data_IF_375656432562
#
_entry.id   IF_375656432562
#
_cell.length_a   1.000
_cell.length_b   1.000
_cell.length_c   1.000
_cell.angle_alpha   90.00
_cell.angle_beta   90.00
_cell.angle_gamma   90.00
#
_symmetry.space_group_name_H-M   'P 1'
#
loop_
_entity.id
_entity.type
_entity.pdbx_description
1 polymer ?
#
# COMPACT_ATOMS: atom_id res chain seq x y z
N UNK A 1 -37.56 2.44 -5.37
CA UNK A 1 -37.09 2.49 -3.96
C UNK A 1 -35.88 2.53 -4.55
N UNK A 2 -35.22 3.44 -4.06
CA UNK A 2 -33.61 3.87 -4.18
C UNK A 2 -32.92 3.32 -2.24
N UNK A 3 -32.20 2.44 -2.96
CA UNK A 3 -31.25 1.67 -2.42
C UNK A 3 -30.67 2.41 -1.27
N UNK A 4 -31.20 2.23 0.27
CA UNK A 4 -30.00 2.50 1.10
C UNK A 4 -28.96 1.75 1.32
N UNK A 5 -28.04 2.42 0.22
CA UNK A 5 -26.68 1.53 0.56
C UNK A 5 -25.90 3.01 1.11
N UNK A 6 -25.73 3.57 2.46
CA UNK A 6 -25.07 4.00 2.94
C UNK A 6 -23.48 4.23 2.63
N UNK A 7 -23.28 5.47 2.28
CA UNK A 7 -21.59 5.84 1.49
C UNK A 7 -20.66 5.08 2.36
N UNK A 8 -20.06 4.13 1.35
CA UNK A 8 -18.75 3.63 2.68
C UNK A 8 -17.66 4.87 3.06
N UNK A 9 -17.88 5.16 4.18
CA UNK A 9 -16.58 6.26 4.88
C UNK A 9 -15.60 5.84 4.37
N UNK A 10 -14.45 7.11 4.39
CA UNK A 10 -12.95 7.03 4.38
C UNK A 10 -12.27 6.09 5.97
N UNK A 11 -13.45 6.24 7.28
CA UNK A 11 -13.07 5.35 8.12
C UNK A 11 -13.02 3.74 7.65
N UNK A 12 -14.38 3.07 7.01
CA UNK A 12 -14.76 2.38 6.60
C UNK A 12 -14.10 1.91 5.85
N UNK A 13 -12.95 2.32 4.32
CA UNK A 13 -12.33 1.89 3.78
C UNK A 13 -11.08 1.60 3.85
N UNK A 14 -10.44 2.67 4.64
CA UNK A 14 -9.32 2.03 5.85
C UNK A 14 -9.29 1.06 6.48
N UNK A 15 -10.45 0.42 7.13
CA UNK A 15 -10.50 -0.77 7.69
C UNK A 15 -10.57 -1.79 6.60
N UNK A 16 -11.38 -1.46 5.97
CA UNK A 16 -11.39 -2.59 4.93
C UNK A 16 -10.52 -3.27 3.93
N UNK A 17 -9.42 -1.62 3.73
CA UNK A 17 -7.84 -2.16 3.15
C UNK A 17 -6.98 -2.68 4.07
N UNK A 18 -7.31 -2.84 5.61
CA UNK A 18 -6.55 -3.35 6.49
C UNK A 18 -6.58 -5.04 6.46
N UNK A 19 -5.87 -5.33 5.33
CA UNK A 19 -5.64 -6.84 5.35
C UNK A 19 -5.27 -7.72 6.57
N UNK A 20 -4.03 -7.65 6.62
CA UNK A 20 -2.90 -8.04 7.11
C UNK A 20 -2.30 -7.89 8.32
N UNK A 21 -2.78 -7.88 9.45
CA UNK A 21 -1.87 -7.54 11.04
C UNK A 21 -0.76 -7.21 11.08
N UNK A 22 -0.08 -8.39 10.16
CA UNK A 22 1.44 -8.30 10.71
C UNK A 22 2.05 -7.39 9.91
N UNK A 23 1.53 -6.75 9.31
CA UNK A 23 1.75 -5.63 7.97
C UNK A 23 1.97 -3.94 8.61
N UNK A 24 3.03 -3.10 8.65
CA UNK A 24 2.69 -1.83 9.22
C UNK A 24 1.62 -1.52 8.89
N UNK A 25 1.50 -0.99 7.39
CA UNK A 25 0.56 -0.29 6.78
C UNK A 25 -1.22 -0.57 7.41
N UNK A 26 -1.50 -2.42 7.25
CA UNK A 26 -2.32 -2.43 7.95
C UNK A 26 -2.68 -1.78 9.36
N UNK A 27 -1.92 -2.05 10.12
CA UNK A 27 -1.96 -1.68 11.87
C UNK A 27 -1.92 0.32 11.61
N UNK A 28 -1.42 0.69 10.61
CA UNK A 28 -1.77 2.07 10.75
C UNK A 28 -2.91 2.18 9.73
N UNK A 29 -3.28 1.69 8.65
CA UNK A 29 -4.77 1.91 8.38
C UNK A 29 -5.92 2.11 9.63
N UNK A 30 -5.78 1.42 10.46
CA UNK A 30 -6.86 0.85 11.42
C UNK A 30 -6.78 1.70 12.32
N UNK A 31 -5.73 2.34 12.81
CA UNK A 31 -5.21 3.65 13.93
C UNK A 31 -6.01 4.50 13.26
N UNK A 32 -5.82 5.10 11.93
CA UNK A 32 -6.01 6.18 11.01
C UNK A 32 -7.82 6.28 11.17
N UNK A 33 -8.41 5.19 11.05
CA UNK A 33 -10.09 5.13 11.03
C UNK A 33 -10.19 5.62 12.57
N UNK A 34 -9.99 4.84 13.61
CA UNK A 34 -9.77 5.11 14.67
C UNK A 34 -9.49 6.45 14.83
N UNK A 35 -8.72 7.03 14.46
CA UNK A 35 -8.36 8.64 14.66
C UNK A 35 -8.96 9.70 13.94
N UNK A 36 -9.90 9.31 13.08
CA UNK A 36 -10.77 9.79 11.95
C UNK A 36 -12.20 10.23 12.80
N UNK A 37 -12.60 8.90 13.16
CA UNK A 37 -13.70 8.82 13.64
C UNK A 37 -13.68 9.39 15.07
N UNK A 38 -12.46 9.94 16.08
CA UNK A 38 -11.99 10.75 16.76
C UNK A 38 -12.21 12.02 16.52
N UNK A 39 -12.02 12.84 15.05
CA UNK A 39 -11.83 13.91 14.87
C UNK A 39 -10.35 14.24 14.73
N UNK A 40 -9.60 13.36 14.88
CA UNK A 40 -8.18 13.69 15.07
C UNK A 40 -7.63 13.91 13.78
N UNK A 41 -5.95 14.02 13.86
CA UNK A 41 -5.19 14.97 12.69
C UNK A 41 -5.41 14.54 11.28
N UNK A 42 -6.02 12.24 11.04
CA UNK A 42 -6.40 11.87 9.69
C UNK A 42 -7.52 12.67 9.27
N UNK A 43 -8.40 12.64 10.09
CA UNK A 43 -9.88 13.62 9.58
C UNK A 43 -9.48 15.52 8.97
N UNK A 44 -8.47 16.08 10.03
CA UNK A 44 -7.58 17.43 9.40
C UNK A 44 -7.56 17.03 8.01
N UNK A 45 -6.53 16.64 7.73
CA UNK A 45 -5.45 15.96 6.76
C UNK A 45 -6.58 15.66 5.57
N UNK A 46 -7.45 14.78 5.78
CA UNK A 46 -8.35 14.33 4.81
C UNK A 46 -9.43 15.12 4.35
N UNK A 47 -9.37 16.22 5.12
CA UNK A 47 -10.63 17.41 4.76
C UNK A 47 -10.91 17.55 3.09
N UNK A 48 -12.07 17.50 2.98
CA UNK A 48 -12.25 18.10 1.37
C UNK A 48 -11.70 16.52 0.61
N UNK A 49 -11.65 15.54 0.90
CA UNK A 49 -11.76 13.90 0.29
C UNK A 49 -12.37 12.91 0.89
N UNK A 50 -13.82 13.73 1.79
CA UNK A 50 -14.21 12.55 2.41
C UNK A 50 -15.32 11.98 1.04
N UNK A 51 -15.87 12.67 -0.09
CA UNK A 51 -16.69 11.76 -1.30
C UNK A 51 -15.80 11.36 -2.35
N UNK A 52 -14.18 11.40 -1.99
CA UNK A 52 -13.34 10.98 -3.62
C UNK A 52 -13.77 9.33 -3.43
N UNK A 53 -13.69 8.87 -4.76
CA UNK A 53 -14.09 7.67 -5.19
C UNK A 53 -13.08 6.65 -4.61
N UNK A 54 -13.70 5.32 -4.54
CA UNK A 54 -13.25 4.39 -3.73
C UNK A 54 -11.39 4.02 -4.44
N UNK A 55 -11.73 4.56 -5.80
CA UNK A 55 -10.37 4.01 -6.39
C UNK A 55 -9.17 4.91 -6.64
N UNK A 56 -9.76 6.10 -5.79
CA UNK A 56 -8.78 6.92 -5.14
C UNK A 56 -8.18 6.50 -3.76
N UNK A 57 -8.46 5.33 -3.38
CA UNK A 57 -7.46 4.95 -2.46
C UNK A 57 -6.37 6.08 -1.26
N UNK A 58 -7.35 6.84 -0.27
CA UNK A 58 -7.27 7.91 0.04
C UNK A 58 -5.95 7.85 0.87
N UNK A 59 -6.36 6.63 2.07
CA UNK A 59 -5.27 5.74 2.71
C UNK A 59 -4.21 5.86 2.18
N UNK A 60 -4.05 5.21 1.24
CA UNK A 60 -2.52 5.04 0.57
C UNK A 60 -1.54 6.34 0.38
N UNK A 61 -2.50 7.16 -0.23
CA UNK A 61 -1.87 8.20 -0.36
C UNK A 61 -1.35 9.35 0.74
N UNK A 62 -2.01 8.78 1.95
CA UNK A 62 -1.70 9.33 3.28
C UNK A 62 -0.63 8.91 3.90
N UNK A 63 -0.33 7.38 3.75
CA UNK A 63 0.50 6.79 3.91
C UNK A 63 1.95 6.78 2.69
N UNK A 64 2.09 7.06 1.99
CA UNK A 64 2.90 7.32 0.86
C UNK A 64 3.50 9.13 0.73
N UNK A 65 2.35 9.92 1.42
CA UNK A 65 3.00 11.09 2.32
C UNK A 65 3.82 11.14 3.46
N UNK A 66 3.22 10.08 4.09
CA UNK A 66 4.26 9.90 5.65
C UNK A 66 5.39 9.31 5.41
N UNK A 67 5.03 8.14 4.36
CA UNK A 67 6.73 7.62 4.30
C UNK A 67 7.47 8.38 2.97
N UNK A 68 7.26 9.04 2.51
CA UNK A 68 8.40 10.77 1.82
C UNK A 68 9.09 11.67 3.11
N UNK A 69 8.07 11.62 3.64
CA UNK A 69 8.60 13.03 5.25
C UNK A 69 9.50 11.81 5.89
N UNK A 70 9.57 10.61 6.40
CA UNK A 70 10.19 9.54 6.41
C UNK A 70 11.74 9.69 5.55
N UNK A 71 11.82 9.28 4.03
CA UNK A 71 12.89 9.24 3.33
C UNK A 71 13.39 10.84 2.70
N UNK A 72 12.90 11.99 3.61
CA UNK A 72 13.43 13.31 3.69
C UNK A 72 14.32 13.40 4.73
N UNK A 73 14.31 12.40 5.71
CA UNK A 73 15.27 12.43 6.83
C UNK A 73 14.26 13.36 7.88
N UNK A 74 13.06 13.66 7.71
CA UNK A 74 12.25 14.61 8.69
C UNK A 74 11.42 13.88 9.79
N UNK A 75 11.11 12.27 10.18
CA UNK A 75 10.77 11.56 10.71
C UNK A 75 11.41 10.66 11.14
N UNK A 76 12.86 10.79 11.73
CA UNK A 76 13.76 9.87 12.21
C UNK A 76 13.07 9.01 13.29
N UNK A 77 12.67 9.51 13.76
CA UNK A 77 11.43 8.29 14.78
C UNK A 77 10.54 7.33 14.03
N UNK A 78 9.87 7.70 12.66
CA UNK A 78 9.93 6.60 12.18
C UNK A 78 10.50 5.58 11.24
N UNK A 79 11.74 5.52 11.27
CA UNK A 79 12.54 4.70 10.68
C UNK A 79 12.43 3.41 11.25
N UNK A 80 12.33 3.08 12.70
CA UNK A 80 12.77 1.76 13.05
C UNK A 80 11.16 0.78 12.67
N UNK A 81 10.23 1.32 11.99
CA UNK A 81 8.90 0.90 12.06
C UNK A 81 9.17 0.24 10.65
N UNK A 82 10.37 0.82 9.65
CA UNK A 82 9.82 0.61 8.09
C UNK A 82 10.84 -0.60 7.82
N UNK A 83 10.24 -1.58 7.48
CA UNK A 83 11.22 -2.79 7.46
C UNK A 83 12.39 -2.58 6.27
N UNK A 84 11.94 -2.31 4.96
CA UNK A 84 12.76 -1.60 3.54
C UNK A 84 14.00 -0.54 4.37
N UNK A 85 13.81 0.18 5.59
CA UNK A 85 14.70 0.86 5.86
C UNK A 85 15.93 0.36 6.54
N UNK A 86 15.50 -0.72 6.95
CA UNK A 86 16.52 -2.04 8.24
C UNK A 86 15.85 -2.08 9.48
N UNK A 87 14.24 -1.17 9.81
CA UNK A 87 13.53 -1.22 10.98
C UNK A 87 13.07 -2.55 11.37
N UNK A 88 12.60 -2.87 12.55
CA UNK A 88 12.70 -4.11 13.21
C UNK A 88 11.55 -3.86 14.08
N UNK A 89 11.00 -2.52 14.60
CA UNK A 89 10.11 -2.15 15.69
C UNK A 89 8.76 -3.02 15.17
N UNK A 90 8.34 -3.44 16.33
CA UNK A 90 6.57 -3.97 15.98
C UNK A 90 5.69 -3.14 15.18
N UNK A 91 4.77 -3.54 14.23
CA UNK A 91 3.77 -2.33 13.68
C UNK A 91 3.15 -1.89 14.61
N UNK A 92 2.41 -2.69 15.56
CA UNK A 92 1.36 -2.15 16.53
C UNK A 92 1.78 -0.86 17.57
N UNK A 93 2.93 -0.54 17.49
CA UNK A 93 3.32 0.53 18.12
C UNK A 93 3.81 1.66 17.44
N UNK A 94 3.77 1.30 16.39
CA UNK A 94 3.99 2.80 15.37
C UNK A 94 3.05 3.84 15.52
N UNK A 95 1.93 4.24 16.47
CA UNK A 95 0.88 4.80 15.84
C UNK A 95 1.04 5.86 16.67
N UNK A 96 1.47 6.23 17.76
CA UNK A 96 1.45 7.53 18.59
C UNK A 96 2.62 8.36 18.02
N UNK A 97 4.07 7.33 17.11
CA UNK A 97 4.73 8.46 16.72
C UNK A 97 4.05 8.79 15.27
N UNK A 98 3.43 8.04 14.77
CA UNK A 98 2.95 8.64 13.54
C UNK A 98 2.31 9.38 13.35
N UNK A 99 0.90 9.63 14.58
CA UNK A 99 0.12 10.71 14.75
C UNK A 99 0.86 11.69 15.22
N UNK A 100 2.01 12.08 15.59
CA UNK A 100 3.19 13.06 16.14
C UNK A 100 3.02 13.58 14.49
N UNK A 101 3.64 12.82 13.55
CA UNK A 101 4.27 12.91 12.37
C UNK A 101 2.99 13.44 11.71
N UNK A 102 1.72 13.02 11.87
CA UNK A 102 0.15 13.49 11.31
C UNK A 102 0.29 14.98 11.68
N UNK A 103 0.20 15.18 13.22
CA UNK A 103 0.26 16.60 13.19
C UNK A 103 0.97 17.72 13.01
N UNK A 104 2.00 17.30 12.91
CA UNK A 104 3.56 18.21 12.62
C UNK A 104 3.41 18.89 11.73
N UNK A 105 2.75 17.79 10.08
CA UNK A 105 3.09 18.06 8.97
C UNK A 105 1.73 17.50 8.10
N UNK A 106 0.72 18.48 9.19
CA UNK A 106 -0.68 18.28 8.13
C UNK A 106 -1.03 18.91 7.34
N UNK A 107 -0.38 20.21 6.99
CA UNK A 107 -0.75 20.82 5.71
C UNK A 107 0.25 20.44 4.34
N UNK A 108 0.96 19.38 4.65
CA UNK A 108 2.28 19.01 3.78
C UNK A 108 1.48 17.86 3.79
N UNK A 109 0.79 17.01 4.52
CA UNK A 109 0.07 15.61 4.11
C UNK A 109 -1.13 16.09 3.19
N UNK A 110 -1.29 17.05 3.75
CA UNK A 110 -2.80 17.37 3.26
C UNK A 110 -2.84 17.69 1.54
N UNK A 111 -1.55 18.28 1.11
CA UNK A 111 -1.20 18.44 -0.27
C UNK A 111 -0.87 17.03 -0.25
N UNK A 112 -0.33 16.28 -0.19
CA UNK A 112 0.49 15.16 -0.57
C UNK A 112 -0.73 14.50 -1.24
N UNK A 113 -2.09 14.56 -0.23
CA UNK A 113 -3.25 13.65 -1.33
C UNK A 113 -3.57 14.12 -2.68
N UNK A 114 -3.25 15.31 -3.29
CA UNK A 114 -3.12 14.97 -4.72
C UNK A 114 -2.29 14.58 -5.35
N UNK A 115 -1.07 13.52 -4.85
CA UNK A 115 -0.27 12.72 -5.49
C UNK A 115 -0.84 11.40 -5.40
N UNK A 116 -1.00 10.73 -6.57
CA UNK A 116 -1.87 9.42 -6.48
C UNK A 116 0.32 8.69 -6.22
N UNK A 117 -0.04 7.68 -5.33
CA UNK A 117 1.47 6.52 -5.28
C UNK A 117 1.69 5.89 -6.52
N UNK A 118 2.35 5.49 -6.88
CA UNK A 118 3.02 4.20 -7.98
C UNK A 118 2.51 3.30 -7.14
N UNK A 119 1.78 2.45 -8.14
CA UNK A 119 0.75 0.93 -7.46
C UNK A 119 1.87 -0.06 -7.90
N UNK A 120 2.94 -0.10 -7.37
CA UNK A 120 3.84 -1.21 -7.83
C UNK A 120 3.22 -2.93 -7.32
N UNK A 121 2.31 -3.25 -7.45
CA UNK A 121 1.31 -4.70 -7.67
C UNK A 121 1.93 -5.63 -8.00
N UNK A 122 2.67 -6.08 -7.01
CA UNK A 122 3.24 -7.64 -7.61
C UNK A 122 2.52 -8.46 -8.47
N UNK A 123 1.05 -8.30 -8.18
CA UNK A 123 0.20 -9.43 -8.04
C UNK A 123 -0.23 -9.69 -9.85
N UNK A 124 0.28 -8.32 -10.58
CA UNK A 124 -0.02 -8.51 -12.11
C UNK A 124 1.18 -9.28 -12.86
N UNK A 125 2.24 -10.05 -12.12
CA UNK A 125 3.26 -10.58 -12.05
C UNK A 125 2.44 -12.01 -12.67
N UNK A 126 1.47 -12.28 -12.17
CA UNK A 126 0.41 -13.56 -12.21
C UNK A 126 -0.04 -14.14 -13.44
N UNK A 127 -0.28 -12.66 -14.28
CA UNK A 127 -0.90 -13.10 -15.86
C UNK A 127 0.27 -13.25 -16.68
N UNK A 128 1.92 -12.62 -15.99
CA UNK A 128 3.12 -13.00 -16.95
C UNK A 128 3.26 -14.63 -16.38
N UNK A 129 3.21 -15.02 -15.56
CA UNK A 129 3.50 -16.09 -14.99
C UNK A 129 3.18 -17.61 -16.03
N UNK A 130 1.49 -17.08 -16.14
CA UNK A 130 0.97 -18.02 -16.85
C UNK A 130 1.30 -17.75 -18.61
N UNK A 131 1.20 -16.81 -18.94
CA UNK A 131 2.00 -16.63 -20.54
C UNK A 131 3.17 -17.31 -20.45
N UNK A 132 4.22 -17.20 -19.89
CA UNK A 132 5.72 -18.31 -19.48
C UNK A 132 5.55 -19.42 -19.29
N UNK A 133 4.12 -20.03 -19.13
CA UNK A 133 3.68 -21.64 -18.78
C UNK A 133 3.56 -21.64 -20.02
N UNK A 134 2.15 -21.34 -20.57
CA UNK A 134 1.89 -21.78 -22.07
C UNK A 134 2.91 -21.41 -23.30
N UNK A 135 3.81 -20.31 -22.61
CA UNK A 135 4.85 -20.62 -23.93
C UNK A 135 5.30 -21.35 -24.12
N UNK A 136 6.24 -21.87 -22.34
CA UNK A 136 6.75 -23.17 -22.19
C UNK A 136 5.84 -24.34 -22.84
N UNK A 137 4.63 -24.33 -22.72
CA UNK A 137 3.87 -25.89 -22.37
C UNK A 137 3.52 -25.73 -24.52
N UNK A 138 3.65 -24.85 -25.25
CA UNK A 138 3.17 -24.79 -26.82
C UNK A 138 5.14 -25.08 -27.11
N UNK A 139 5.86 -24.59 -26.94
CA UNK A 139 7.53 -24.26 -27.76
C UNK A 139 8.24 -25.17 -27.21
N UNK A 140 8.74 -25.82 -25.91
CA UNK A 140 9.33 -26.45 -25.12
C UNK A 140 10.50 -25.64 -25.21
N UNK A 141 10.18 -24.27 -25.26
CA UNK A 141 11.92 -23.66 -24.58
C UNK A 141 11.64 -23.23 -22.74
N UNK A 142 12.46 -23.41 -22.35
CA UNK A 142 12.71 -23.32 -21.25
C UNK A 142 13.35 -22.34 -20.22
N UNK A 143 13.92 -21.96 -21.42
CA UNK A 143 14.77 -20.95 -21.35
C UNK A 143 14.84 -19.29 -21.57
N UNK A 144 13.99 -18.99 -20.81
CA UNK A 144 13.06 -17.67 -21.16
C UNK A 144 14.18 -16.16 -20.88
N UNK A 145 14.10 -15.18 -21.58
CA UNK A 145 14.87 -14.22 -21.22
C UNK A 145 13.90 -12.76 -21.30
N UNK A 146 13.39 -11.83 -20.11
CA UNK A 146 12.38 -10.97 -19.73
C UNK A 146 12.93 -9.76 -20.12
N UNK A 147 12.30 -9.09 -21.59
CA UNK A 147 12.85 -7.51 -21.94
C UNK A 147 11.50 -6.63 -21.90
N UNK A 148 11.88 -5.96 -20.52
CA UNK A 148 10.52 -4.90 -20.27
C UNK A 148 11.20 -3.50 -20.54
N UNK A 149 10.71 -2.66 -21.55
CA UNK A 149 11.06 -1.38 -22.16
C UNK A 149 9.96 -0.34 -20.83
N UNK A 150 10.87 0.19 -20.04
CA UNK A 150 10.07 1.44 -19.09
C UNK A 150 9.67 0.56 -18.09
N UNK A 151 10.30 -0.85 -17.36
CA UNK A 151 10.19 -1.13 -16.62
C UNK A 151 9.51 -0.90 -14.86
N UNK A 152 9.85 0.26 -14.67
CA UNK A 152 9.72 1.60 -13.76
C UNK A 152 10.52 0.60 -12.22
N UNK A 153 9.79 -0.26 -11.06
CA UNK A 153 10.56 -0.57 -9.94
C UNK A 153 10.60 -2.20 -10.76
N UNK A 154 10.75 -2.81 -11.89
CA UNK A 154 11.10 -3.90 -12.43
C UNK A 154 10.24 -5.27 -12.16
N UNK A 155 9.11 -4.62 -11.37
CA UNK A 155 8.62 -5.89 -10.69
C UNK A 155 8.18 -7.00 -11.41
N UNK A 156 8.21 -6.95 -12.67
CA UNK A 156 7.57 -8.15 -13.59
C UNK A 156 8.88 -8.76 -14.00
N UNK A 157 9.58 -8.43 -14.09
CA UNK A 157 11.33 -8.68 -14.25
C UNK A 157 11.24 -9.88 -12.92
N UNK A 158 11.10 -9.62 -11.79
CA UNK A 158 11.30 -10.65 -10.97
C UNK A 158 10.48 -11.32 -10.75
N UNK A 159 9.78 -11.59 -11.78
CA UNK A 159 8.52 -13.04 -11.59
C UNK A 159 9.34 -14.39 -11.05
N UNK A 160 10.28 -14.88 -11.18
CA UNK A 160 10.89 -15.77 -10.52
C UNK A 160 11.13 -16.22 -9.18
N UNK A 161 11.27 -14.90 -8.59
CA UNK A 161 11.41 -14.50 -6.88
C UNK A 161 10.40 -14.38 -6.38
N UNK A 162 9.12 -14.62 -6.74
CA UNK A 162 7.67 -14.45 -6.43
C UNK A 162 7.29 -15.92 -5.65
N UNK A 163 6.86 -16.07 -4.79
CA UNK A 163 5.99 -17.58 -4.50
C UNK A 163 4.77 -17.40 -5.00
N UNK A 164 4.09 -18.01 -5.71
CA UNK A 164 3.08 -18.32 -6.32
C UNK A 164 2.00 -19.11 -5.36
N UNK A 165 1.04 -19.24 -5.47
CA UNK A 165 0.01 -20.24 -4.34
C UNK A 165 -1.39 -20.02 -4.61
N UNK A 166 -1.83 -21.28 -4.98
CA UNK A 166 -3.26 -21.63 -5.25
C UNK A 166 -3.76 -22.91 -4.14
N UNK A 167 -4.90 -23.47 -4.51
CA UNK A 167 -4.99 -24.39 -3.39
C UNK A 167 -4.60 -25.86 -3.92
N UNK A 168 -4.24 -25.62 -4.82
CA UNK A 168 -3.47 -27.31 -5.40
C UNK A 168 -2.69 -27.18 -5.99
N UNK A 169 -1.56 -26.05 -6.23
CA UNK A 169 0.10 -25.75 -6.57
C UNK A 169 0.50 -24.36 -5.57
N UNK A 170 1.89 -24.75 -6.22
CA UNK A 170 2.65 -23.50 -5.70
C UNK A 170 3.93 -23.31 -6.72
N UNK A 171 4.17 -22.34 -7.07
CA UNK A 171 5.26 -22.03 -7.70
C UNK A 171 6.47 -20.83 -7.30
N UNK A 172 7.68 -20.83 -7.26
CA UNK A 172 8.66 -20.11 -6.93
C UNK A 172 9.33 -20.23 -5.57
N UNK A 173 10.39 -19.75 -5.29
CA UNK A 173 11.21 -19.79 -4.00
C UNK A 173 10.11 -19.33 -2.27
#
# INVERSE_FOLDING_TARGET
>A
MPGDDGDTTLADRMRIDAADEEHLYANLMRSMADDWEAGGPTRQICRGWEDAPETALVQLRLLAGVFRIVLSGRAPELVPFYRCLGGQAPPDEAWPAVRHVLERHTFELHGALAVAPQTNEVGRSTALLVGLFEAVRRTGLTRIRLLEPGASAGLNLLVDQFLFVNQNWRFGP
#
